data_IF_188948683660
#
_entry.id   IF_188948683660
#
_cell.length_a   1.000
_cell.length_b   1.000
_cell.length_c   1.000
_cell.angle_alpha   90.00
_cell.angle_beta   90.00
_cell.angle_gamma   90.00
#
_symmetry.space_group_name_H-M   'P 1'
#
loop_
_entity.id
_entity.type
_entity.pdbx_description
1 polymer ?
#
# COMPACT_ATOMS: atom_id res chain seq x y z
N UNK A 1 -80.50 -18.01 -16.52
CA UNK A 1 -80.76 -17.12 -16.53
C UNK A 1 -79.87 -16.53 -14.97
N UNK A 2 -78.69 -17.62 -14.84
CA UNK A 2 -78.05 -17.63 -13.28
C UNK A 2 -76.23 -17.60 -13.87
N UNK A 3 -75.78 -17.65 -14.42
CA UNK A 3 -74.47 -17.54 -15.41
C UNK A 3 -74.10 -16.27 -15.47
N UNK A 4 -74.45 -15.74 -15.82
CA UNK A 4 -74.19 -13.96 -15.96
C UNK A 4 -73.71 -13.27 -14.95
N UNK A 5 -74.46 -13.72 -13.75
CA UNK A 5 -74.11 -13.12 -12.52
C UNK A 5 -72.79 -12.73 -11.70
N UNK A 6 -72.38 -14.58 -12.10
CA UNK A 6 -71.47 -14.73 -11.14
C UNK A 6 -70.11 -14.45 -11.55
N UNK A 7 -69.90 -13.92 -12.65
CA UNK A 7 -68.41 -13.27 -13.26
C UNK A 7 -68.57 -12.04 -13.49
N UNK A 8 -69.47 -11.64 -12.75
CA UNK A 8 -69.42 -10.13 -12.81
C UNK A 8 -68.83 -10.03 -11.12
N UNK A 9 -68.87 -10.91 -9.98
CA UNK A 9 -68.73 -10.73 -8.66
C UNK A 9 -67.14 -11.26 -8.70
N UNK A 10 -66.93 -11.76 -9.79
CA UNK A 10 -65.37 -12.34 -9.35
C UNK A 10 -64.49 -11.29 -10.03
N UNK A 11 -64.79 -10.30 -11.24
CA UNK A 11 -64.37 -9.31 -11.59
C UNK A 11 -63.73 -7.98 -10.66
N UNK A 12 -64.50 -7.70 -9.57
CA UNK A 12 -64.41 -6.45 -8.54
C UNK A 12 -63.55 -6.90 -7.74
N UNK A 13 -63.50 -8.26 -7.61
CA UNK A 13 -62.72 -8.77 -6.19
C UNK A 13 -61.10 -8.72 -6.54
N UNK A 14 -60.50 -8.49 -7.93
CA UNK A 14 -59.13 -8.41 -8.60
C UNK A 14 -58.96 -6.51 -9.17
N UNK A 15 -60.01 -5.85 -8.53
CA UNK A 15 -59.48 -4.27 -8.68
C UNK A 15 -57.64 -4.24 -8.05
N UNK A 16 -56.78 -3.89 -8.51
CA UNK A 16 -55.48 -3.98 -8.25
C UNK A 16 -56.12 -2.97 -7.04
N UNK A 17 -55.46 -3.23 -5.79
CA UNK A 17 -54.91 -2.52 -5.15
C UNK A 17 -53.34 -1.90 -5.70
N UNK A 18 -53.86 -0.79 -6.14
CA UNK A 18 -52.76 -0.24 -6.37
C UNK A 18 -52.89 0.97 -5.13
N UNK A 19 -51.91 0.25 -3.90
CA UNK A 19 -51.94 1.48 -3.15
C UNK A 19 -51.31 2.18 -3.76
N UNK A 20 -51.95 4.08 -3.99
CA UNK A 20 -51.47 4.92 -4.27
C UNK A 20 -50.10 5.48 -2.89
N UNK A 21 -49.03 5.46 -2.74
CA UNK A 21 -47.95 5.32 -2.18
C UNK A 21 -48.46 6.98 -1.48
N UNK A 22 -48.78 7.63 -0.34
CA UNK A 22 -48.56 9.03 -0.24
C UNK A 22 -47.20 9.70 -0.21
N UNK A 23 -47.34 10.70 -0.74
CA UNK A 23 -45.66 11.36 -0.19
C UNK A 23 -45.21 11.12 0.95
N UNK A 24 -43.92 11.02 0.65
CA UNK A 24 -43.09 10.24 2.11
C UNK A 24 -43.28 9.24 2.60
N UNK A 25 -44.10 8.37 2.28
CA UNK A 25 -44.21 6.78 2.26
C UNK A 25 -43.28 6.08 2.75
N UNK A 26 -42.33 6.53 1.92
CA UNK A 26 -41.11 5.25 1.82
C UNK A 26 -39.79 6.63 2.69
N UNK A 27 -40.10 7.42 3.47
CA UNK A 27 -39.32 8.32 3.87
C UNK A 27 -38.07 8.21 4.99
N UNK A 28 -38.11 6.94 5.35
CA UNK A 28 -37.56 6.04 6.24
C UNK A 28 -36.47 5.55 5.72
N UNK A 29 -37.01 4.55 4.32
CA UNK A 29 -36.14 3.76 3.42
C UNK A 29 -34.94 4.85 2.73
N UNK A 30 -36.17 5.84 2.37
CA UNK A 30 -34.83 7.03 1.59
C UNK A 30 -34.07 7.44 2.61
N UNK A 31 -34.09 7.67 3.77
CA UNK A 31 -33.18 8.10 4.72
C UNK A 31 -31.65 6.93 4.36
N UNK A 32 -31.97 5.84 5.11
CA UNK A 32 -31.18 4.85 4.96
C UNK A 32 -30.58 4.62 3.43
N UNK A 33 -31.03 4.73 2.58
CA UNK A 33 -30.74 5.02 1.06
C UNK A 33 -29.30 6.10 1.18
N UNK A 34 -29.62 6.78 1.14
CA UNK A 34 -29.00 8.32 1.85
C UNK A 34 -27.80 8.17 2.41
N UNK A 35 -28.29 7.36 3.71
CA UNK A 35 -27.14 7.25 4.85
C UNK A 35 -25.68 6.66 3.88
N UNK A 36 -25.99 5.21 3.21
CA UNK A 36 -25.79 4.02 2.42
C UNK A 36 -24.63 5.48 1.45
N UNK A 37 -25.47 5.92 0.83
CA UNK A 37 -24.82 7.18 -0.68
C UNK A 37 -23.72 7.54 -0.26
N UNK A 38 -23.97 8.17 1.36
CA UNK A 38 -22.97 9.33 2.04
C UNK A 38 -21.69 8.40 2.01
N UNK A 39 -21.68 7.05 3.18
CA UNK A 39 -20.67 6.57 3.46
C UNK A 39 -19.58 6.59 2.27
N UNK A 40 -20.30 6.01 0.52
CA UNK A 40 -19.74 6.12 -0.94
C UNK A 40 -19.31 7.20 -0.85
N UNK A 41 -19.77 8.31 -0.80
CA UNK A 41 -19.19 9.49 -1.24
C UNK A 41 -18.30 10.18 -0.20
N UNK A 42 -18.07 9.35 1.00
CA UNK A 42 -16.96 9.86 2.01
C UNK A 42 -15.57 8.32 2.04
N UNK A 43 -16.28 8.07 1.17
CA UNK A 43 -14.88 6.89 1.16
C UNK A 43 -13.40 6.76 0.92
N UNK A 44 -13.02 8.36 0.52
CA UNK A 44 -12.19 8.46 0.40
C UNK A 44 -11.56 9.48 1.71
N UNK A 45 -12.53 9.63 2.24
CA UNK A 45 -12.07 10.72 3.76
C UNK A 45 -12.18 9.62 4.95
N UNK A 46 -11.96 8.70 4.68
CA UNK A 46 -11.49 7.60 5.42
C UNK A 46 -9.91 6.82 5.36
N UNK A 47 -9.00 7.68 5.11
CA UNK A 47 -7.93 7.27 4.73
C UNK A 47 -7.36 6.68 6.01
N UNK A 48 -6.36 5.28 5.80
CA UNK A 48 -5.46 4.61 6.08
C UNK A 48 -4.75 5.52 6.50
N UNK A 49 -4.51 6.14 7.92
CA UNK A 49 -3.73 7.45 7.92
C UNK A 49 -2.22 7.83 7.66
N UNK A 50 -1.66 6.43 6.82
CA UNK A 50 -0.23 6.48 6.79
C UNK A 50 0.02 5.71 5.02
N UNK A 51 0.52 6.70 4.68
CA UNK A 51 1.58 6.36 3.32
C UNK A 51 2.98 5.93 3.86
N UNK A 52 3.08 4.27 3.74
CA UNK A 52 4.14 3.84 4.17
C UNK A 52 5.28 4.11 2.94
N UNK A 53 6.26 4.45 3.68
CA UNK A 53 7.74 4.05 2.57
C UNK A 53 7.81 2.67 2.16
N UNK A 54 8.40 2.23 1.42
CA UNK A 54 8.79 1.11 1.06
C UNK A 54 9.99 0.91 2.03
N UNK A 55 10.26 -0.86 2.45
CA UNK A 55 11.09 -1.18 3.18
C UNK A 55 12.88 -0.84 2.40
N UNK A 56 12.80 -1.02 1.33
CA UNK A 56 13.77 -0.42 0.60
C UNK A 56 14.78 0.91 0.89
N UNK A 57 13.27 2.00 0.83
CA UNK A 57 13.63 3.49 1.27
C UNK A 57 13.92 3.68 2.76
N UNK A 58 13.20 2.81 3.75
CA UNK A 58 14.05 2.73 5.26
C UNK A 58 15.24 2.25 5.35
N UNK A 59 15.57 1.23 4.54
CA UNK A 59 16.80 0.54 4.68
C UNK A 59 17.85 1.06 4.32
N UNK A 60 17.79 1.95 2.92
CA UNK A 60 18.74 2.65 2.32
C UNK A 60 20.32 3.85 3.08
N UNK A 61 19.31 3.96 3.95
CA UNK A 61 20.10 5.03 4.76
C UNK A 61 21.09 4.08 5.99
N UNK A 62 20.58 3.12 6.74
CA UNK A 62 21.27 2.25 7.27
C UNK A 62 22.90 1.60 6.35
N UNK A 63 22.30 0.63 4.94
CA UNK A 63 23.23 0.53 4.20
C UNK A 63 24.38 1.55 3.86
N UNK A 64 23.84 2.72 3.45
CA UNK A 64 24.73 3.91 3.21
C UNK A 64 25.81 4.19 4.45
N UNK A 65 24.98 4.28 6.00
CA UNK A 65 26.13 4.30 6.95
C UNK A 65 27.29 3.05 7.23
N UNK A 66 26.43 1.92 6.79
CA UNK A 66 27.34 1.11 6.95
C UNK A 66 28.37 1.14 6.02
N UNK A 67 28.24 1.61 4.45
CA UNK A 67 29.40 1.66 3.36
C UNK A 67 30.69 2.77 4.17
N UNK A 68 29.76 3.59 4.84
CA UNK A 68 30.75 5.00 5.29
C UNK A 68 31.64 4.76 6.74
N UNK A 69 30.97 3.15 7.12
CA UNK A 69 32.40 3.00 8.44
C UNK A 69 32.36 1.73 8.23
N UNK A 70 32.49 0.67 6.80
CA UNK A 70 33.44 -0.40 7.09
C UNK A 70 34.73 -0.49 6.50
N UNK A 71 35.21 -1.21 6.97
CA UNK A 71 36.96 -1.24 6.48
C UNK A 71 37.33 -0.73 5.00
N UNK A 72 38.54 -0.34 5.08
CA UNK A 72 39.19 -0.17 3.79
C UNK A 72 39.01 -0.74 2.63
N UNK A 73 39.24 -2.37 3.55
CA UNK A 73 39.12 -3.42 2.59
C UNK A 73 37.92 -3.25 1.86
N UNK A 74 36.65 -3.67 2.73
CA UNK A 74 35.27 -3.91 1.97
C UNK A 74 34.95 -2.60 1.26
N UNK A 75 35.45 -1.68 1.35
CA UNK A 75 34.75 -0.27 0.82
C UNK A 75 35.70 -0.36 -0.39
N UNK A 76 36.83 -0.58 -0.80
CA UNK A 76 38.06 -1.42 -2.09
C UNK A 76 37.65 -2.23 -2.97
N UNK A 77 37.14 -3.60 -2.20
CA UNK A 77 36.75 -4.68 -2.67
C UNK A 77 35.57 -5.83 -2.67
N UNK A 78 35.17 -5.11 -1.26
CA UNK A 78 34.26 -5.40 -0.64
C UNK A 78 35.09 -7.29 0.13
N UNK A 79 35.74 -6.96 0.66
CA UNK A 79 36.67 -8.02 1.45
C UNK A 79 36.94 -9.43 0.50
N UNK A 80 37.34 -9.07 -1.27
CA UNK A 80 37.78 -10.19 -1.85
C UNK A 80 36.42 -10.67 -2.31
N UNK A 81 34.95 -10.60 -1.70
CA UNK A 81 34.28 -11.27 -2.24
C UNK A 81 33.57 -11.07 -3.68
N UNK A 82 34.22 -10.60 -4.32
CA UNK A 82 34.39 -10.00 -5.98
C UNK A 82 34.90 -10.84 -6.42
N UNK A 83 36.07 -11.99 -6.24
CA UNK A 83 36.41 -13.48 -6.83
C UNK A 83 35.53 -14.11 -7.29
N UNK A 84 35.84 -14.57 -8.33
CA UNK A 84 34.96 -16.13 -8.66
C UNK A 84 35.67 -17.20 -8.57
N UNK A 85 35.36 -18.15 -8.27
CA UNK A 85 35.26 -19.56 -8.44
C UNK A 85 36.87 -19.85 -8.74
N UNK A 86 37.30 -19.00 -9.92
CA UNK A 86 38.51 -19.26 -10.69
C UNK A 86 39.61 -18.17 -10.26
N UNK A 87 39.40 -18.23 -9.19
CA UNK A 87 40.66 -16.93 -8.65
C UNK A 87 40.56 -15.60 -9.42
N UNK A 88 39.86 -15.29 -10.38
CA UNK A 88 39.81 -13.76 -10.81
C UNK A 88 38.95 -12.93 -10.40
N UNK A 89 39.37 -12.10 -10.58
CA UNK A 89 37.92 -10.82 -9.97
C UNK A 89 37.06 -10.64 -11.06
N UNK A 90 35.97 -10.61 -10.48
CA UNK A 90 34.56 -10.51 -11.49
C UNK A 90 34.72 -8.39 -11.21
N UNK A 91 35.46 -8.21 -12.62
CA UNK A 91 35.31 -7.04 -12.93
C UNK A 91 34.25 -5.76 -13.06
N UNK A 92 32.78 -7.00 -13.92
CA UNK A 92 32.10 -6.67 -13.61
C UNK A 92 31.34 -5.72 -12.16
N UNK A 93 31.01 -6.85 -11.30
CA UNK A 93 30.73 -6.76 -9.68
C UNK A 93 31.50 -5.50 -9.43
N UNK A 94 32.80 -5.74 -9.66
CA UNK A 94 33.94 -4.57 -8.66
C UNK A 94 33.85 -3.13 -9.14
N UNK A 95 33.37 -2.87 -11.17
CA UNK A 95 32.81 -1.47 -11.09
C UNK A 95 31.55 -0.80 -10.12
N UNK A 96 30.48 -2.37 -10.12
CA UNK A 96 29.53 -1.91 -10.00
C UNK A 96 29.53 -1.56 -8.67
N UNK A 97 29.79 -2.23 -7.69
CA UNK A 97 30.42 -2.07 -6.20
C UNK A 97 31.14 -0.46 -6.29
N UNK A 98 32.04 -0.15 -6.92
CA UNK A 98 33.08 0.82 -6.78
C UNK A 98 31.48 2.00 -7.26
N UNK A 99 31.04 1.90 -8.49
CA UNK A 99 30.08 2.94 -8.82
C UNK A 99 29.11 2.89 -7.38
N UNK A 100 28.28 2.53 -6.99
CA UNK A 100 27.31 2.34 -5.81
C UNK A 100 28.25 2.92 -4.56
N UNK A 101 29.59 2.59 -3.74
CA UNK A 101 30.12 3.36 -3.08
C UNK A 101 30.45 4.57 -3.41
N UNK A 102 31.13 4.91 -4.25
CA UNK A 102 31.25 7.08 -5.16
C UNK A 102 29.70 7.49 -5.25
N UNK A 103 28.66 6.54 -5.55
CA UNK A 103 27.39 7.34 -5.09
C UNK A 103 26.35 7.77 -3.71
N UNK A 104 27.22 6.67 -3.18
CA UNK A 104 26.80 6.77 -1.05
C UNK A 104 27.70 8.26 -0.94
N UNK A 105 29.03 7.70 -1.07
CA UNK A 105 29.83 8.99 -0.14
C UNK A 105 29.64 10.28 -0.92
N UNK A 106 29.67 10.66 -2.35
CA UNK A 106 28.69 11.77 -2.69
C UNK A 106 27.30 12.21 -2.57
N UNK A 107 26.69 11.47 -2.04
CA UNK A 107 25.03 12.07 -1.34
C UNK A 107 25.45 13.34 -0.28
N UNK A 108 24.74 13.97 -0.64
CA UNK A 108 24.58 15.47 -0.18
C UNK A 108 23.32 15.61 0.21
N UNK A 109 23.25 16.29 1.49
CA UNK A 109 21.91 17.01 2.05
C UNK A 109 22.10 18.21 2.76
N UNK A 110 21.83 19.48 1.47
CA UNK A 110 22.19 20.58 1.71
C UNK A 110 23.87 20.66 1.83
N UNK A 111 24.44 21.23 2.26
CA UNK A 111 25.73 21.66 2.35
C UNK A 111 26.42 20.19 2.98
N UNK A 112 25.77 19.12 3.77
CA UNK A 112 26.47 17.93 4.40
C UNK A 112 26.39 17.04 3.33
N UNK A 113 27.45 16.05 3.86
CA UNK A 113 27.73 14.50 3.05
C UNK A 113 28.00 13.64 4.33
N UNK A 114 26.32 13.33 4.49
CA UNK A 114 26.15 12.49 5.25
C UNK A 114 26.87 11.13 5.46
N UNK A 115 27.77 10.60 4.33
CA UNK A 115 27.60 9.24 4.38
C UNK A 115 29.32 8.95 3.90
N UNK A 116 30.44 10.31 3.82
CA UNK A 116 31.37 9.94 3.98
C UNK A 116 32.03 8.64 4.86
N UNK A 117 33.11 8.39 3.72
CA UNK A 117 33.99 7.17 4.22
C UNK A 117 34.50 7.49 5.82
N UNK A 118 34.51 7.24 6.89
CA UNK A 118 35.14 7.62 8.68
C UNK A 118 36.58 7.07 8.40
N UNK A 119 37.68 8.19 8.76
CA UNK A 119 38.90 7.54 9.03
C UNK A 119 38.87 6.16 9.95
N UNK A 120 39.92 5.16 9.60
CA UNK A 120 40.56 4.22 10.55
C UNK A 120 40.57 4.25 11.77
N UNK A 121 39.91 4.87 12.99
CA UNK A 121 39.89 4.59 14.25
C UNK A 121 39.18 4.25 14.92
N UNK A 122 39.39 3.04 16.07
CA UNK A 122 38.62 2.64 16.93
C UNK A 122 36.70 2.96 17.05
N UNK A 123 36.55 4.00 16.93
CA UNK A 123 35.50 4.55 17.40
C UNK A 123 34.38 4.21 15.88
N UNK A 124 35.44 4.19 14.54
CA UNK A 124 34.98 3.95 13.24
C UNK A 124 34.15 2.16 13.48
N UNK A 125 34.95 1.52 13.91
CA UNK A 125 34.76 0.42 13.72
C UNK A 125 33.42 -0.34 15.09
N UNK A 126 33.45 0.42 15.95
CA UNK A 126 32.61 0.36 16.87
C UNK A 126 31.18 0.54 16.32
N UNK A 127 30.95 1.98 15.68
CA UNK A 127 30.08 2.36 15.17
C UNK A 127 29.38 1.52 13.92
N UNK A 128 30.42 0.72 13.22
CA UNK A 128 29.81 -0.18 11.87
C UNK A 128 29.13 -1.65 12.75
N UNK A 129 30.04 -1.88 13.67
CA UNK A 129 29.21 -3.24 14.44
C UNK A 129 27.97 -2.50 15.11
N UNK A 130 27.75 -1.47 15.88
CA UNK A 130 26.33 -1.27 15.63
C UNK A 130 25.69 -0.96 14.61
N UNK A 131 26.09 -0.29 13.17
CA UNK A 131 25.37 -0.14 12.01
C UNK A 131 24.79 -1.71 11.63
N UNK A 132 25.72 -2.47 11.82
CA UNK A 132 25.48 -3.87 11.17
C UNK A 132 24.11 -4.59 11.94
N UNK A 133 24.82 -4.41 13.47
CA UNK A 133 23.62 -5.00 14.51
C UNK A 133 21.96 -4.74 13.91
N UNK A 134 21.93 -2.73 13.36
CA UNK A 134 20.46 -2.39 13.23
C UNK A 134 20.53 -2.75 11.71
N UNK A 135 21.23 -2.84 11.12
CA UNK A 135 20.58 -3.28 9.51
C UNK A 135 20.14 -4.70 9.32
N UNK A 136 21.04 -5.50 10.16
CA UNK A 136 20.43 -7.14 10.37
C UNK A 136 19.10 -7.45 11.01
N UNK A 137 18.98 -6.55 11.95
CA UNK A 137 17.19 -6.58 12.67
C UNK A 137 16.43 -5.72 11.93
N UNK A 138 16.45 -4.82 11.16
CA UNK A 138 15.92 -4.52 9.94
C UNK A 138 15.79 -5.15 9.01
N UNK A 139 16.80 -5.66 8.17
CA UNK A 139 16.83 -6.58 6.88
C UNK A 139 15.44 -8.13 7.75
N UNK A 140 15.77 -8.39 8.50
CA UNK A 140 15.16 -9.51 9.24
C UNK A 140 13.45 -9.05 9.77
N UNK A 141 13.29 -7.81 8.95
CA UNK A 141 11.81 -7.02 9.86
C UNK A 141 11.20 -7.15 7.92
N UNK A 142 12.14 -6.90 7.06
CA UNK A 142 11.68 -6.48 6.05
C UNK A 142 10.44 -7.38 5.46
N UNK A 143 10.39 -8.54 5.53
CA UNK A 143 9.16 -8.84 4.75
C UNK A 143 7.78 -9.22 5.18
N UNK A 144 8.10 -8.99 6.71
CA UNK A 144 7.21 -8.92 7.86
C UNK A 144 6.17 -7.56 7.36
N UNK A 145 7.28 -6.23 7.32
CA UNK A 145 7.00 -5.13 6.87
C UNK A 145 6.26 -4.84 5.71
N UNK A 146 6.33 -5.61 4.68
CA UNK A 146 6.07 -5.39 3.37
C UNK A 146 4.84 -6.09 3.15
N UNK A 147 4.70 -6.81 3.61
CA UNK A 147 3.41 -7.75 4.16
C UNK A 147 2.19 -6.95 4.45
N UNK A 148 2.67 -6.67 6.05
CA UNK A 148 1.69 -5.64 6.35
C UNK A 148 0.96 -4.49 5.65
N UNK A 149 2.19 -3.75 5.22
CA UNK A 149 1.92 -2.84 4.28
C UNK A 149 0.99 -2.81 3.20
N UNK A 150 1.31 -4.08 2.46
CA UNK A 150 0.21 -4.48 1.34
C UNK A 150 -0.83 -5.04 1.75
N UNK A 151 -1.42 -5.55 3.49
CA UNK A 151 -2.35 -5.97 3.74
C UNK A 151 -3.22 -5.08 3.86
N UNK A 152 -2.96 -3.77 4.63
CA UNK A 152 -3.42 -2.49 5.08
C UNK A 152 -4.01 -2.18 3.44
N UNK A 153 -3.29 -1.68 2.57
CA UNK A 153 -3.32 -1.13 1.19
C UNK A 153 -4.70 -1.78 0.83
N UNK A 154 -4.56 -3.65 0.47
CA UNK A 154 -5.39 -3.85 -0.08
C UNK A 154 -6.72 -3.97 0.72
N UNK A 155 -6.88 -3.96 2.24
CA UNK A 155 -7.87 -3.66 2.86
C UNK A 155 -8.89 -2.74 2.57
N UNK A 156 -8.52 -1.41 2.65
CA UNK A 156 -8.16 -0.15 2.06
C UNK A 156 -9.05 -0.33 0.65
N UNK A 157 -8.08 -0.42 -0.25
CA UNK A 157 -9.00 -0.66 -1.36
C UNK A 157 -10.31 -1.44 -1.28
N UNK A 158 -10.08 -2.58 -0.91
CA UNK A 158 -11.15 -3.47 -0.89
C UNK A 158 -12.73 -2.42 -0.15
N UNK A 159 -12.31 -1.91 1.08
CA UNK A 159 -13.42 -1.59 1.75
C UNK A 159 -14.04 -0.37 0.52
N UNK A 160 -13.31 0.47 0.10
CA UNK A 160 -14.02 1.55 -1.11
C UNK A 160 -14.67 1.13 -1.76
N UNK A 161 -14.11 -0.28 -2.46
CA UNK A 161 -14.79 -0.97 -3.43
C UNK A 161 -16.30 -1.74 -2.85
N UNK A 162 -16.30 -2.20 -1.60
CA UNK A 162 -17.49 -2.39 -0.55
C UNK A 162 -18.54 -1.14 -0.99
N UNK A 163 -18.19 -0.20 -0.31
CA UNK A 163 -18.46 0.97 -0.34
C UNK A 163 -19.20 1.36 -1.31
N UNK A 164 -18.46 1.08 -2.60
CA UNK A 164 -19.16 1.28 -4.05
C UNK A 164 -20.25 0.67 -4.53
N UNK A 165 -20.14 -0.68 -3.92
CA UNK A 165 -21.08 -1.57 -4.57
C UNK A 165 -22.52 -1.78 -3.51
N UNK A 166 -22.21 -1.13 -2.67
CA UNK A 166 -23.44 -1.04 -1.84
C UNK A 166 -24.09 0.16 -2.15
N UNK A 167 -23.73 1.23 -2.82
CA UNK A 167 -24.20 2.22 -3.42
C UNK A 167 -25.08 1.76 -4.84
N UNK A 168 -24.37 0.99 -5.56
CA UNK A 168 -24.52 0.91 -7.19
C UNK A 168 -24.48 -0.57 -7.53
N UNK A 169 -24.42 -1.46 -6.68
CA UNK A 169 -24.56 -2.95 -7.15
C UNK A 169 -22.69 -3.48 -7.26
N UNK A 170 -23.03 -4.88 -6.93
CA UNK A 170 -21.92 -5.63 -7.37
C UNK A 170 -21.34 -5.16 -8.93
N UNK A 171 -20.14 -4.88 -8.89
CA UNK A 171 -19.68 -4.72 -9.98
C UNK A 171 -19.85 -3.06 -10.68
N UNK A 172 -20.34 -2.47 -9.84
CA UNK A 172 -20.85 -1.07 -10.63
C UNK A 172 -20.17 0.26 -9.95
N UNK A 173 -19.83 1.36 -11.13
CA UNK A 173 -19.41 2.67 -9.89
C UNK A 173 -20.56 3.82 -10.24
N UNK A 174 -21.82 3.31 -10.86
CA UNK A 174 -22.92 3.93 -11.35
C UNK A 174 -24.08 3.37 -11.10
N UNK A 175 -25.10 4.03 -11.09
CA UNK A 175 -26.37 3.55 -11.62
C UNK A 175 -26.80 3.36 -12.78
N UNK A 176 -27.30 2.65 -13.50
CA UNK A 176 -27.44 2.18 -14.81
C UNK A 176 -28.82 3.11 -15.12
N UNK A 177 -28.25 3.67 -16.59
CA UNK A 177 -28.71 4.54 -17.24
C UNK A 177 -29.84 3.87 -17.94
N UNK A 178 -31.32 4.22 -17.04
CA UNK A 178 -32.42 3.43 -18.16
C UNK A 178 -32.67 3.75 -19.55
N UNK A 179 -33.05 3.07 -20.64
CA UNK A 179 -32.86 2.88 -21.65
C UNK A 179 -34.37 3.29 -21.82
#
# INVERSE_FOLDING_TARGET
MLASSILAIVTTVFAPFRAVASPLDNAAEFRVLCAVYNLHNQKEATPVRKTFKSAETLLTPLENLNISTVTDSYYTNADGKLIKPDGTIDTQELDKWNKRVRAVVNTTEGDDKPYVCLRPVPARDTANAQIRHYLSAATGLKDAYEKATTEVTNKDTEAKRKLTEAAFGVGKSEFDKGK
#
